data_IF_692824633307
#
_entry.id   IF_692824633307
#
_cell.length_a   1.000
_cell.length_b   1.000
_cell.length_c   1.000
_cell.angle_alpha   90.00
_cell.angle_beta   90.00
_cell.angle_gamma   90.00
#
_symmetry.space_group_name_H-M   'P 1'
#
loop_
_entity.id
_entity.type
_entity.pdbx_description
1 polymer ?
#
# COMPACT_ATOMS: atom_id res chain seq x y z
N UNK A 1 20.20 2.85 12.94
CA UNK A 1 19.97 3.15 11.31
C UNK A 1 19.25 4.45 11.42
N UNK A 2 19.89 4.96 10.14
CA UNK A 2 18.75 6.79 10.12
C UNK A 2 17.98 6.56 9.78
N UNK A 3 16.68 7.04 9.28
CA UNK A 3 15.73 6.99 8.42
C UNK A 3 16.39 7.30 6.80
N UNK A 4 16.86 8.20 6.77
CA UNK A 4 17.58 8.17 5.55
C UNK A 4 18.07 6.91 4.72
N UNK A 5 19.08 5.87 5.79
CA UNK A 5 19.60 4.93 4.95
C UNK A 5 18.51 4.20 4.79
N UNK A 6 17.42 3.49 5.87
CA UNK A 6 16.24 3.13 5.62
C UNK A 6 15.60 3.09 4.62
N UNK A 7 15.27 4.43 3.78
CA UNK A 7 14.29 4.35 2.87
C UNK A 7 14.96 4.47 1.24
N UNK A 8 16.87 4.44 1.57
CA UNK A 8 17.47 3.92 0.65
C UNK A 8 17.45 2.52 0.16
N UNK A 9 17.94 1.58 1.35
CA UNK A 9 17.42 0.50 1.58
C UNK A 9 16.19 -0.14 1.02
N UNK A 10 14.96 0.41 1.56
CA UNK A 10 14.16 0.10 1.09
C UNK A 10 13.89 0.36 -0.28
N UNK A 11 14.05 1.16 -0.98
CA UNK A 11 13.46 1.70 -2.18
C UNK A 11 15.03 0.37 -3.33
N UNK A 12 16.14 0.42 -2.94
CA UNK A 12 16.91 -0.39 -3.47
C UNK A 12 16.15 -1.90 -3.51
N UNK A 13 15.91 -2.26 -2.50
CA UNK A 13 15.34 -3.53 -2.17
C UNK A 13 14.39 -3.67 -3.26
N UNK A 14 13.47 -2.48 -3.47
CA UNK A 14 11.61 -3.08 -4.07
C UNK A 14 12.05 -2.55 -5.68
N UNK A 15 12.98 -1.53 -5.85
CA UNK A 15 13.96 -1.80 -7.65
C UNK A 15 14.28 -2.99 -8.17
N UNK A 16 14.74 -3.98 -7.24
CA UNK A 16 14.96 -5.38 -7.06
C UNK A 16 14.40 -6.28 -7.35
N UNK A 17 12.84 -6.10 -6.75
CA UNK A 17 12.13 -7.21 -6.40
C UNK A 17 10.66 -6.81 -7.63
N UNK A 18 10.48 -5.50 -7.60
CA UNK A 18 9.17 -4.87 -8.77
C UNK A 18 9.26 -5.80 -10.32
N UNK A 19 10.62 -5.97 -11.07
CA UNK A 19 10.21 -6.49 -12.59
C UNK A 19 10.32 -8.32 -12.20
N UNK A 20 11.05 -9.01 -10.79
CA UNK A 20 10.57 -10.13 -10.61
C UNK A 20 9.28 -10.42 -10.24
N UNK A 21 7.88 -9.24 -9.81
CA UNK A 21 6.95 -10.17 -9.52
C UNK A 21 6.12 -9.19 -10.65
N UNK A 22 6.68 -8.09 -11.20
CA UNK A 22 5.71 -6.92 -12.79
C UNK A 22 6.19 -8.22 -13.87
N UNK A 23 6.08 -8.64 -14.13
CA UNK A 23 6.15 -9.34 -15.82
C UNK A 23 5.50 -8.71 -17.08
N UNK A 24 4.41 -8.25 -16.63
CA UNK A 24 3.55 -7.43 -17.38
C UNK A 24 3.33 -5.94 -16.87
N UNK A 25 3.21 -5.14 -17.81
CA UNK A 25 2.83 -3.72 -17.78
C UNK A 25 1.20 -3.61 -16.69
N UNK A 26 0.84 -3.15 -15.38
CA UNK A 26 0.18 -3.12 -14.92
C UNK A 26 -0.97 -2.07 -15.67
N UNK A 27 -0.34 -1.57 -16.26
CA UNK A 27 -1.14 0.08 -17.36
C UNK A 27 -0.85 -0.33 -18.90
N UNK A 28 -1.73 -0.54 -19.45
CA UNK A 28 -1.67 -0.93 -20.97
C UNK A 28 -2.45 0.70 -21.67
N UNK A 29 -2.71 1.62 -20.72
CA UNK A 29 -3.31 2.82 -21.75
C UNK A 29 -3.58 3.83 -20.86
N UNK A 30 -3.19 4.81 -21.58
CA UNK A 30 -3.44 6.07 -20.80
C UNK A 30 -2.03 6.88 -20.33
N UNK A 31 -2.03 8.44 -19.72
CA UNK A 31 -0.85 8.39 -19.49
C UNK A 31 -0.02 8.35 -18.55
N UNK A 32 1.23 7.48 -18.58
CA UNK A 32 2.51 7.17 -17.26
C UNK A 32 1.78 8.22 -16.23
N UNK A 33 1.98 7.66 -14.62
CA UNK A 33 2.18 8.32 -14.01
C UNK A 33 2.97 9.28 -13.44
N UNK A 34 2.84 10.18 -12.90
CA UNK A 34 4.31 11.46 -12.83
C UNK A 34 5.27 10.46 -11.76
N UNK A 35 4.75 9.64 -10.66
CA UNK A 35 5.79 8.84 -9.52
C UNK A 35 5.85 7.36 -10.44
N UNK A 36 6.81 6.64 -10.11
CA UNK A 36 7.29 5.35 -10.21
C UNK A 36 5.87 4.40 -9.15
N UNK A 37 5.96 3.86 -10.07
CA UNK A 37 5.61 2.50 -8.86
C UNK A 37 6.50 2.37 -8.10
N UNK A 38 7.62 1.58 -8.29
CA UNK A 38 8.53 1.46 -7.34
C UNK A 38 8.71 2.63 -6.21
N UNK A 39 8.53 3.87 -6.53
CA UNK A 39 8.34 4.94 -5.18
C UNK A 39 7.39 4.55 -4.54
N UNK A 40 5.72 4.25 -4.87
CA UNK A 40 4.56 4.59 -4.24
C UNK A 40 5.26 3.31 -3.62
N UNK A 41 5.63 2.08 -3.87
CA UNK A 41 5.65 0.83 -2.89
C UNK A 41 6.59 1.69 -1.32
N UNK A 42 7.39 1.84 -2.07
CA UNK A 42 8.61 2.29 -1.16
C UNK A 42 8.00 3.22 0.24
N UNK A 43 7.14 4.56 -0.16
CA UNK A 43 6.54 5.10 0.71
C UNK A 43 5.77 4.46 1.42
N UNK A 44 4.87 3.48 0.66
CA UNK A 44 4.07 2.35 1.56
C UNK A 44 4.83 2.19 2.24
N UNK A 45 5.69 0.96 2.42
CA UNK A 45 6.55 0.20 2.94
C UNK A 45 7.23 1.14 4.53
N UNK A 46 7.64 2.17 3.55
CA UNK A 46 8.42 3.05 4.84
C UNK A 46 7.23 3.47 5.99
N UNK A 47 6.08 3.94 5.30
CA UNK A 47 4.88 4.36 6.34
C UNK A 47 4.93 3.17 6.62
N UNK A 48 4.47 2.18 6.97
CA UNK A 48 3.55 1.23 7.46
C UNK A 48 4.82 1.38 8.91
N UNK A 49 6.47 1.07 8.25
CA UNK A 49 7.08 0.69 8.92
C UNK A 49 7.68 1.91 10.47
N UNK A 50 7.18 3.17 9.91
CA UNK A 50 7.00 4.65 10.93
C UNK A 50 5.74 4.53 11.84
N UNK A 51 4.61 3.37 11.53
CA UNK A 51 3.38 3.61 12.18
C UNK A 51 2.10 4.28 11.69
N UNK A 52 2.68 5.04 10.15
CA UNK A 52 1.56 5.51 9.74
C UNK A 52 0.56 5.07 8.98
N UNK A 53 -0.95 4.37 10.33
CA UNK A 53 -1.55 4.12 9.80
C UNK A 53 -2.76 4.19 8.43
N UNK A 54 -2.12 5.11 7.72
CA UNK A 54 -2.76 5.92 6.50
C UNK A 54 -2.47 6.54 5.59
N UNK A 55 -2.94 6.03 4.29
CA UNK A 55 -2.40 6.80 2.91
C UNK A 55 -2.05 8.09 3.00
N UNK A 56 -3.19 9.02 4.29
CA UNK A 56 -3.02 10.54 3.87
C UNK A 56 -1.95 10.87 4.96
N UNK A 57 -1.24 9.92 6.12
CA UNK A 57 -0.80 10.29 6.81
C UNK A 57 0.90 10.03 5.89
N UNK A 58 1.06 8.75 5.34
CA UNK A 58 2.20 8.40 4.79
C UNK A 58 2.42 9.51 3.37
N UNK A 59 1.53 10.04 2.65
CA UNK A 59 1.48 10.94 1.76
C UNK A 59 2.09 12.89 2.40
N UNK A 60 1.42 13.04 3.69
CA UNK A 60 1.32 13.96 4.24
C UNK A 60 2.87 14.16 4.57
N UNK A 61 3.62 12.94 5.27
CA UNK A 61 5.44 12.74 5.50
C UNK A 61 6.20 12.90 4.92
N UNK A 62 6.20 12.04 3.49
CA UNK A 62 6.63 12.33 2.65
C UNK A 62 6.67 13.55 1.90
N UNK A 63 5.40 14.12 1.60
CA UNK A 63 5.35 15.34 0.76
C UNK A 63 6.18 16.47 1.83
N UNK A 64 6.09 16.33 3.18
CA UNK A 64 6.42 17.81 4.33
C UNK A 64 8.01 17.32 4.46
N UNK A 65 8.93 16.16 4.47
CA UNK A 65 9.81 15.83 4.77
C UNK A 65 11.03 15.33 3.80
N UNK A 66 10.00 14.22 2.97
CA UNK A 66 11.11 14.10 1.59
C UNK A 66 10.76 14.78 0.03
N UNK A 67 10.29 15.51 -0.15
CA UNK A 67 9.97 15.92 -1.65
C UNK A 67 10.91 16.20 -2.07
N UNK A 68 11.98 16.58 -1.98
CA UNK A 68 13.39 16.66 -2.14
C UNK A 68 14.08 14.84 -2.92
N UNK A 69 13.58 14.03 -2.57
CA UNK A 69 13.63 12.70 -3.07
C UNK A 69 12.80 12.38 -4.05
N UNK A 70 11.38 12.84 -3.66
CA UNK A 70 10.38 12.45 -4.25
C UNK A 70 9.29 13.37 -5.38
N UNK A 71 9.89 14.21 -6.07
CA UNK A 71 9.89 15.47 -6.83
C UNK A 71 9.03 15.48 -7.64
N UNK A 72 8.12 14.25 -7.90
CA UNK A 72 7.12 13.65 -8.98
C UNK A 72 5.95 13.39 -7.85
N UNK A 73 5.82 13.70 -6.45
CA UNK A 73 5.11 13.53 -5.59
C UNK A 73 3.60 14.30 -6.35
N UNK A 74 2.33 13.40 -6.95
CA UNK A 74 1.16 14.61 -7.13
C UNK A 74 0.33 14.78 -6.18
N UNK A 75 -0.92 15.23 -6.45
CA UNK A 75 -1.74 14.90 -5.45
C UNK A 75 -1.91 13.84 -4.50
N UNK A 76 -2.54 14.00 -3.27
CA UNK A 76 -3.17 13.01 -2.87
C UNK A 76 -4.22 11.80 -3.21
N UNK A 77 -5.09 12.55 -3.67
CA UNK A 77 -6.16 12.02 -4.60
C UNK A 77 -5.69 11.13 -5.68
N UNK A 78 -4.31 11.38 -6.23
CA UNK A 78 -3.55 10.56 -7.53
C UNK A 78 -2.55 9.07 -6.66
N UNK A 79 -2.00 9.69 -5.23
CA UNK A 79 -1.61 8.90 -4.46
C UNK A 79 -2.70 8.04 -4.07
N UNK A 80 -3.35 8.36 -3.53
CA UNK A 80 -4.54 6.65 -3.43
C UNK A 80 -4.85 5.85 -4.44
N UNK A 81 -5.37 6.69 -5.62
CA UNK A 81 -5.60 5.71 -6.56
C UNK A 81 -4.51 5.11 -7.05
N UNK A 82 -3.00 5.37 -7.36
CA UNK A 82 -1.99 4.84 -7.50
C UNK A 82 -1.36 3.54 -6.03
N UNK A 83 -1.76 3.99 -5.48
CA UNK A 83 -1.58 2.96 -4.01
C UNK A 83 -2.91 1.89 -4.16
N UNK A 84 -3.90 1.73 -4.36
CA UNK A 84 -4.86 1.31 -4.59
C UNK A 84 -4.85 0.32 -5.64
N UNK A 85 -4.07 1.19 -6.88
CA UNK A 85 -4.10 0.22 -8.20
C UNK A 85 -3.01 -0.76 -7.68
N UNK A 86 -1.66 -0.74 -7.11
CA UNK A 86 -0.84 -1.45 -6.32
C UNK A 86 -0.54 -2.08 -5.50
N UNK A 87 -1.86 -2.53 -5.28
CA UNK A 87 -2.02 -3.13 -3.44
C UNK A 87 -1.27 -4.80 -4.08
N UNK A 88 -2.21 -5.72 -5.01
CA UNK A 88 -1.71 -6.32 -5.51
C UNK A 88 -0.45 -6.77 -5.53
N UNK A 89 0.15 -5.99 -6.35
CA UNK A 89 1.77 -6.01 -6.13
C UNK A 89 2.14 -6.07 -5.15
N UNK A 90 1.82 -4.90 -4.59
CA UNK A 90 2.35 -4.71 -3.19
C UNK A 90 2.12 -5.94 -1.84
N UNK A 91 1.07 -6.66 -2.14
CA UNK A 91 1.20 -7.67 -1.15
C UNK A 91 1.77 -8.92 -1.88
N UNK A 92 2.29 -9.25 -3.10
CA UNK A 92 3.05 -9.80 -3.96
C UNK A 92 5.03 -9.78 -3.43
N UNK A 93 4.91 -8.57 -3.39
CA UNK A 93 6.56 -8.11 -2.86
C UNK A 93 6.66 -8.13 -1.40
N UNK A 94 5.69 -8.02 -0.29
CA UNK A 94 5.33 -8.33 0.65
C UNK A 94 5.68 -10.02 1.08
N UNK A 95 4.94 -10.78 0.12
CA UNK A 95 5.28 -12.29 0.08
C UNK A 95 6.64 -12.54 -0.22
N UNK A 96 7.21 -12.19 -0.73
CA UNK A 96 8.08 -12.43 -1.78
C UNK A 96 9.76 -12.05 -0.55
N UNK A 97 9.52 -10.99 -0.22
CA UNK A 97 10.20 -10.31 1.22
C UNK A 97 9.87 -11.38 2.86
N UNK A 98 8.87 -11.67 2.81
CA UNK A 98 8.56 -13.09 4.13
C UNK A 98 9.19 -14.13 3.35
N UNK A 99 9.35 -14.76 2.07
CA UNK A 99 9.93 -15.77 2.06
C UNK A 99 11.57 -15.44 1.94
N UNK A 100 11.72 -14.70 1.44
CA UNK A 100 13.58 -14.38 1.54
C UNK A 100 13.99 -13.71 2.81
N UNK A 101 12.90 -13.55 3.44
CA UNK A 101 14.26 -12.98 5.03
C UNK A 101 13.45 -13.25 5.77
N UNK A 102 11.94 -13.65 6.09
CA UNK A 102 11.39 -14.27 6.85
C UNK A 102 11.27 -15.65 7.45
N UNK A 103 12.73 -15.65 7.76
CA UNK A 103 13.33 -17.47 8.16
C UNK A 103 13.16 -17.39 9.55
N UNK A 104 12.41 -16.19 10.16
CA UNK A 104 12.03 -16.52 12.13
C UNK A 104 10.72 -17.08 11.71
N UNK A 105 10.60 -18.04 12.91
CA UNK A 105 9.07 -18.86 13.23
C UNK A 105 7.33 -17.86 13.73
N UNK A 106 7.49 -16.71 13.29
CA UNK A 106 6.98 -15.69 13.61
C UNK A 106 5.75 -15.27 12.58
N UNK A 107 4.61 -16.22 12.90
CA UNK A 107 3.61 -15.64 11.97
C UNK A 107 3.25 -14.56 12.07
N UNK A 108 3.20 -13.25 11.60
CA UNK A 108 2.55 -11.87 11.76
C UNK A 108 1.00 -12.39 11.43
N UNK A 109 -0.09 -12.54 11.82
CA UNK A 109 -1.39 -12.68 11.78
C UNK A 109 -1.96 -11.29 12.05
N UNK A 110 -2.32 -10.33 11.07
CA UNK A 110 -3.14 -9.20 11.07
C UNK A 110 -4.27 -9.55 10.96
N UNK A 111 -5.03 -9.80 12.08
CA UNK A 111 -6.43 -10.14 11.96
C UNK A 111 -7.31 -8.84 12.45
N UNK A 112 -7.67 -8.08 11.81
CA UNK A 112 -8.79 -7.27 12.43
C UNK A 112 -9.68 -7.69 12.58
N UNK A 113 -10.59 -7.66 14.00
CA UNK A 113 -12.27 -8.34 14.17
C UNK A 113 -12.70 -7.41 13.04
N UNK A 114 -13.48 -8.35 12.46
CA UNK A 114 -14.64 -7.73 11.41
C UNK A 114 -15.59 -7.81 12.91
N UNK A 115 -16.33 -7.23 13.28
CA UNK A 115 -17.60 -7.23 13.89
C UNK A 115 -18.92 -7.80 12.94
N UNK A 116 -18.92 -8.78 13.21
CA UNK A 116 -19.67 -10.11 12.67
C UNK A 116 -21.24 -9.15 12.81
N UNK A 117 -21.53 -8.30 12.44
CA UNK A 117 -23.00 -7.12 12.24
C UNK A 117 -23.76 -8.51 12.44
N UNK A 118 -24.76 -8.76 13.07
CA UNK A 118 -25.91 -9.33 12.94
C UNK A 118 -27.27 -8.98 12.04
N UNK A 119 -27.54 -9.54 10.79
CA UNK A 119 -28.49 -8.36 9.92
C UNK A 119 -29.64 -8.15 11.01
N UNK A 120 -29.65 -7.19 11.88
CA UNK A 120 -31.22 -6.55 11.89
C UNK A 120 -31.24 -5.27 10.34
N UNK A 121 -32.43 -5.54 10.15
CA UNK A 121 -33.39 -4.62 9.22
C UNK A 121 -33.74 -3.33 9.71
N UNK A 122 -32.87 -2.34 9.89
CA UNK A 122 -32.78 -1.25 9.99
C UNK A 122 -34.50 -0.63 9.39
N UNK A 123 -35.25 0.42 9.84
CA UNK A 123 -36.31 0.91 9.63
C UNK A 123 -35.76 1.98 8.63
N UNK A 124 -36.51 1.81 7.24
CA UNK A 124 -36.14 3.11 6.07
C UNK A 124 -36.01 4.32 6.79
N UNK A 125 -34.48 4.77 7.07
CA UNK A 125 -34.78 6.48 7.07
C UNK A 125 -34.03 6.85 5.62
N UNK A 126 -34.35 7.26 5.28
CA UNK A 126 -33.92 8.58 3.80
C UNK A 126 -32.45 9.41 4.31
N UNK A 127 -31.24 9.12 3.88
CA UNK A 127 -30.14 9.69 3.68
C UNK A 127 -28.73 9.05 4.56
N UNK A 128 -28.53 8.52 4.04
CA UNK A 128 -26.57 8.11 4.46
C UNK A 128 -26.55 7.35 3.07
N UNK A 129 -25.88 8.35 1.92
CA UNK A 129 -24.77 8.35 1.47
C UNK A 129 -23.31 7.10 2.04
N UNK A 130 -23.75 5.85 2.17
CA UNK A 130 -22.40 4.91 2.62
C UNK A 130 -21.98 4.86 1.04
N UNK A 131 -20.51 5.19 0.96
CA UNK A 131 -18.75 4.73 0.50
C UNK A 131 -19.26 3.35 0.02
N UNK A 132 -18.48 2.78 -1.20
CA UNK A 132 -18.37 1.44 -1.23
C UNK A 132 -17.26 0.67 -0.32
N UNK A 133 -17.99 0.02 0.14
CA UNK A 133 -17.19 -1.14 0.82
C UNK A 133 -16.74 -2.23 -0.40
N UNK A 134 -15.68 -2.31 -0.66
CA UNK A 134 -15.20 -3.86 -1.59
C UNK A 134 -13.98 -4.29 -1.34
N UNK A 135 -14.31 -5.12 -1.27
CA UNK A 135 -13.18 -6.56 -1.12
C UNK A 135 -12.83 -7.02 0.78
N UNK A 136 -13.66 -8.05 1.03
CA UNK A 136 -13.03 -9.12 1.68
C UNK A 136 -13.72 -10.11 0.77
N UNK A 137 -12.75 -11.12 0.60
CA UNK A 137 -12.58 -12.58 0.09
C UNK A 137 -11.67 -13.03 -0.65
N UNK A 138 -10.36 -13.54 0.06
CA UNK A 138 -9.54 -14.95 -0.57
C UNK A 138 -8.73 -15.00 0.95
N UNK A 139 -9.38 -16.24 1.82
CA UNK A 139 -8.52 -16.88 2.12
C UNK A 139 -9.64 -18.36 2.89
N UNK A 140 -9.52 -19.05 2.38
CA UNK A 140 -9.96 -20.51 2.26
C UNK A 140 -8.93 -21.12 1.98
N UNK A 141 -8.39 -22.22 2.76
CA UNK A 141 -7.40 -23.53 2.48
C UNK A 141 -7.92 -24.30 1.64
#
# INVERSE_FOLDING_TARGET
MSIEEFIIFVYVIIEQLYPIVVIQPLRTRGFPPAVTDVEIITMQIVGEFLGLDTDKNIWMYFKNNWLEWFPKLGSYPNFCKHCANLWHVSQSIMAQLIQRYGSDNIHFIDGFPLPVCSYTRARKHKNLMVSKLISSLIFQA
#
